data_IF_705559471432
#
_entry.id   IF_705559471432
#
_cell.length_a   1.000
_cell.length_b   1.000
_cell.length_c   1.000
_cell.angle_alpha   90.00
_cell.angle_beta   90.00
_cell.angle_gamma   90.00
#
_symmetry.space_group_name_H-M   'P 1'
#
loop_
_entity.id
_entity.type
_entity.pdbx_description
1 polymer ?
#
# COMPACT_ATOMS: atom_id res chain seq x y z
N UNK A 1 19.41 6.85 0.75
CA UNK A 1 19.03 7.73 1.49
C UNK A 1 17.20 7.44 1.65
N UNK A 2 16.31 7.43 2.91
CA UNK A 2 14.86 7.09 2.45
C UNK A 2 14.26 8.04 2.91
N UNK A 3 13.57 8.74 1.48
CA UNK A 3 12.80 10.04 1.45
C UNK A 3 11.12 10.27 1.95
N UNK A 4 10.95 10.59 2.79
CA UNK A 4 9.56 10.53 3.12
C UNK A 4 8.53 11.31 1.72
N UNK A 5 7.44 10.51 0.98
CA UNK A 5 6.45 11.49 -0.10
C UNK A 5 5.73 11.40 0.39
N UNK A 6 5.05 11.21 1.50
CA UNK A 6 3.84 11.61 2.16
C UNK A 6 3.36 10.48 2.94
N UNK A 7 2.15 11.13 3.82
CA UNK A 7 1.40 10.31 5.31
C UNK A 7 0.03 10.50 4.88
N UNK A 8 -0.85 9.26 4.99
CA UNK A 8 -1.97 9.52 5.34
C UNK A 8 -2.83 9.29 6.56
N UNK A 9 -3.32 9.99 7.47
CA UNK A 9 -3.48 9.96 8.76
C UNK A 9 -5.33 9.80 8.60
N UNK A 10 -5.33 8.87 10.09
CA UNK A 10 -6.79 8.93 10.81
C UNK A 10 -6.56 9.57 12.18
N UNK A 11 -7.75 9.55 12.81
CA UNK A 11 -7.39 9.62 14.53
C UNK A 11 -6.52 8.87 14.86
N UNK A 12 -5.85 7.58 14.67
CA UNK A 12 -5.68 6.57 15.54
C UNK A 12 -4.81 5.62 14.24
N UNK A 13 -4.40 5.90 13.10
CA UNK A 13 -3.52 5.48 12.13
C UNK A 13 -2.95 6.27 11.68
N UNK A 14 -1.15 5.89 11.28
CA UNK A 14 -0.53 7.19 10.74
C UNK A 14 -0.07 6.39 9.47
N UNK A 15 -0.42 6.28 8.09
CA UNK A 15 0.33 5.20 7.00
C UNK A 15 1.61 6.10 6.29
N UNK A 16 2.57 6.01 6.44
CA UNK A 16 3.75 6.62 5.86
C UNK A 16 4.65 6.08 4.43
N UNK A 17 4.52 6.76 3.39
CA UNK A 17 5.17 5.70 2.09
C UNK A 17 6.31 6.75 2.42
N UNK A 18 7.59 6.02 2.28
CA UNK A 18 8.85 6.01 1.83
C UNK A 18 9.74 5.65 0.80
N UNK A 19 10.05 6.47 0.15
CA UNK A 19 10.94 5.69 -1.19
C UNK A 19 12.93 5.94 -0.83
N UNK A 20 13.15 5.60 -1.60
CA UNK A 20 14.66 4.68 -2.07
C UNK A 20 14.75 4.77 -3.60
N UNK A 21 16.45 4.69 -4.22
CA UNK A 21 15.98 4.30 -5.50
C UNK A 21 15.60 3.29 -6.28
N UNK A 22 15.31 2.36 -5.49
CA UNK A 22 14.87 1.01 -6.10
C UNK A 22 13.92 0.17 -5.22
N UNK A 23 13.18 0.89 -3.98
CA UNK A 23 12.13 0.22 -2.97
C UNK A 23 11.43 1.66 -2.76
N UNK A 24 10.10 1.19 -2.86
CA UNK A 24 9.08 2.00 -1.63
C UNK A 24 9.24 1.05 -0.26
N UNK A 25 8.54 1.85 0.88
CA UNK A 25 8.47 1.07 1.67
C UNK A 25 6.98 1.94 2.39
N UNK A 26 5.55 0.90 2.86
CA UNK A 26 5.06 1.53 3.59
C UNK A 26 4.93 1.01 5.20
N UNK A 27 4.59 2.57 5.48
CA UNK A 27 4.81 1.98 7.35
C UNK A 27 3.44 2.48 8.14
N UNK A 28 2.63 1.39 8.76
CA UNK A 28 1.65 1.90 9.76
C UNK A 28 2.06 2.00 11.13
N UNK A 29 2.04 3.57 11.74
CA UNK A 29 2.13 3.31 12.98
C UNK A 29 0.80 3.72 13.55
N UNK A 30 0.27 2.46 14.79
CA UNK A 30 -0.64 2.88 15.75
C UNK A 30 -0.63 2.96 16.90
N UNK A 31 -0.42 4.53 17.88
CA UNK A 31 0.17 4.09 19.14
C UNK A 31 1.82 3.62 19.03
N UNK A 32 1.77 3.16 19.51
CA UNK A 32 3.89 2.75 20.33
C UNK A 32 3.64 1.57 18.78
N UNK A 33 2.74 0.92 18.23
CA UNK A 33 3.61 -0.15 17.27
C UNK A 33 3.38 0.04 16.16
N UNK A 34 4.55 -0.11 15.31
CA UNK A 34 4.67 0.28 13.96
C UNK A 34 4.52 -1.27 13.03
N UNK A 35 4.56 -1.47 11.94
CA UNK A 35 4.19 -2.55 11.42
C UNK A 35 4.15 -2.06 9.64
N UNK A 36 5.32 -2.78 8.53
CA UNK A 36 5.25 -1.68 7.49
C UNK A 36 5.66 -3.12 6.26
N UNK A 37 5.55 -2.84 4.76
CA UNK A 37 5.75 -3.52 4.12
C UNK A 37 7.03 -2.32 3.02
N UNK A 38 8.00 -3.11 2.51
CA UNK A 38 8.44 -2.76 1.11
C UNK A 38 8.69 -3.82 0.27
N UNK A 39 8.55 -3.06 -1.14
CA UNK A 39 8.66 -3.57 -2.27
C UNK A 39 9.46 -2.82 -3.71
N UNK A 40 9.43 -3.64 -5.01
CA UNK A 40 10.08 -2.45 -5.47
C UNK A 40 9.16 -1.63 -6.03
N UNK A 41 10.04 -0.43 -6.53
CA UNK A 41 9.64 0.68 -6.78
C UNK A 41 8.14 0.79 -8.02
N UNK A 42 9.19 -0.29 -9.37
CA UNK A 42 8.59 0.09 -10.47
C UNK A 42 7.16 -1.02 -10.06
N UNK A 43 6.94 -2.00 -9.22
CA UNK A 43 5.84 -2.62 -8.87
C UNK A 43 4.49 -1.55 -8.25
N UNK A 44 4.67 -0.51 -7.62
CA UNK A 44 4.13 0.11 -6.39
C UNK A 44 2.65 0.53 -7.24
N UNK A 45 2.59 1.16 -8.45
CA UNK A 45 1.29 0.67 -8.90
C UNK A 45 0.44 -0.04 -9.04
N UNK A 46 0.51 -1.67 -8.93
CA UNK A 46 -0.06 -2.86 -9.70
C UNK A 46 -0.71 -3.10 -7.82
N UNK A 47 0.47 -2.69 -6.65
CA UNK A 47 -0.38 -2.17 -5.53
C UNK A 47 -1.46 -1.30 -5.02
N UNK A 48 -1.37 -0.30 -5.71
CA UNK A 48 -2.77 0.89 -5.84
C UNK A 48 -3.38 0.49 -5.96
N UNK A 49 -3.58 0.02 -7.37
CA UNK A 49 -4.40 -0.64 -8.47
C UNK A 49 -5.10 -1.55 -7.25
N UNK A 50 -4.61 -2.39 -7.60
CA UNK A 50 -5.35 -3.97 -6.49
C UNK A 50 -5.93 -3.36 -5.46
N UNK A 51 -5.58 -2.49 -4.75
CA UNK A 51 -5.83 -1.86 -3.56
C UNK A 51 -7.31 -1.39 -3.64
N UNK A 52 -7.18 -0.21 -4.50
CA UNK A 52 -8.16 0.41 -4.99
C UNK A 52 -9.56 -0.54 -5.86
N UNK A 53 -9.49 -1.59 -6.86
CA UNK A 53 -10.42 -2.18 -6.96
C UNK A 53 -10.65 -3.04 -5.93
N UNK A 54 -9.83 -3.16 -4.74
CA UNK A 54 -10.41 -3.56 -3.82
C UNK A 54 -11.43 -3.25 -3.11
N UNK A 55 -11.35 -1.73 -2.65
CA UNK A 55 -12.06 -0.85 -1.90
C UNK A 55 -13.48 -0.78 -2.53
N UNK A 56 -13.37 -0.66 -4.17
CA UNK A 56 -14.77 -0.53 -4.75
C UNK A 56 -15.73 -1.64 -4.39
N UNK A 57 -15.26 -2.93 -4.24
CA UNK A 57 -16.01 -3.79 -4.06
C UNK A 57 -15.67 -4.75 -2.07
N UNK A 58 -16.29 -3.36 -1.10
CA UNK A 58 -16.04 -3.27 -0.27
C UNK A 58 -17.17 -4.53 0.60
N UNK A 59 -16.70 -5.26 1.60
CA UNK A 59 -17.92 -6.16 2.06
C UNK A 59 -19.50 -5.19 2.56
N UNK A 60 -20.61 -5.45 2.60
CA UNK A 60 -21.32 -4.69 2.98
C UNK A 60 -22.01 -5.12 4.50
N UNK A 61 -20.90 -6.00 5.18
CA UNK A 61 -21.72 -6.70 5.89
C UNK A 61 -20.09 -7.00 7.04
N UNK A 62 -20.11 -7.26 8.40
CA UNK A 62 -19.00 -7.51 9.20
C UNK A 62 -18.91 -8.88 8.91
N UNK A 63 -17.73 -9.51 8.35
CA UNK A 63 -16.92 -10.14 8.45
C UNK A 63 -17.17 -11.47 9.50
N UNK A 64 -17.07 -12.87 9.21
CA UNK A 64 -16.97 -14.05 10.45
C UNK A 64 -15.70 -14.52 10.47
N UNK A 65 -14.72 -14.27 9.15
CA UNK A 65 -13.21 -14.78 8.38
C UNK A 65 -12.74 -14.04 7.41
N UNK A 66 -11.62 -14.29 7.43
CA UNK A 66 -10.76 -13.55 6.53
C UNK A 66 -11.26 -13.38 4.71
N UNK A 67 -11.80 -13.09 4.19
CA UNK A 67 -11.99 -12.54 2.82
C UNK A 67 -10.75 -12.06 1.69
N UNK A 68 -10.05 -13.12 1.39
CA UNK A 68 -9.04 -12.39 0.11
C UNK A 68 -9.79 -11.80 -1.31
N UNK A 69 -9.03 -11.03 -1.42
CA UNK A 69 -9.69 -10.28 -2.80
C UNK A 69 -8.51 -10.68 -3.88
N UNK A 70 -7.08 -10.05 -3.60
CA UNK A 70 -6.28 -10.23 -4.62
C UNK A 70 -5.07 -10.26 -4.00
N UNK A 71 -3.99 -10.52 -4.62
CA UNK A 71 -2.75 -10.87 -4.60
C UNK A 71 -1.74 -10.35 -5.73
N UNK A 72 -0.77 -9.73 -5.26
CA UNK A 72 -0.08 -8.93 -6.42
C UNK A 72 1.34 -9.01 -6.47
N UNK A 73 2.25 -9.14 -6.84
CA UNK A 73 4.13 -9.30 -7.06
C UNK A 73 4.58 -8.32 -6.43
N UNK A 74 5.02 -9.13 -5.23
CA UNK A 74 6.32 -7.71 -4.44
C UNK A 74 7.58 -8.07 -4.37
N UNK A 75 7.73 -8.47 -5.40
CA UNK A 75 9.38 -8.48 -5.56
C UNK A 75 9.73 -10.20 -5.06
N UNK A 76 10.60 -9.88 -3.86
CA UNK A 76 10.89 -11.30 -2.87
C UNK A 76 9.66 -12.11 -2.54
N UNK A 77 8.27 -11.85 -2.22
CA UNK A 77 7.25 -11.98 -1.41
C UNK A 77 6.35 -11.67 -2.54
N UNK A 78 4.94 -12.76 -2.73
CA UNK A 78 3.78 -12.06 -2.98
C UNK A 78 3.28 -11.12 -1.39
N UNK A 79 2.44 -9.83 -2.26
CA UNK A 79 1.43 -9.23 -1.53
C UNK A 79 0.05 -9.59 -1.38
N UNK A 80 -0.55 -9.98 -0.63
CA UNK A 80 -2.05 -10.60 -0.32
C UNK A 80 -2.96 -9.03 0.47
N UNK A 81 -3.84 -8.53 -0.52
CA UNK A 81 -5.22 -8.00 0.19
C UNK A 81 -6.23 -8.61 0.65
N UNK A 82 -6.56 -8.30 1.47
CA UNK A 82 -7.59 -9.16 2.06
C UNK A 82 -8.52 -8.19 2.73
N UNK A 83 -9.81 -8.64 2.80
CA UNK A 83 -11.06 -7.88 3.98
C UNK A 83 -10.76 -8.85 5.14
N UNK A 84 -10.50 -8.18 6.54
CA UNK A 84 -10.84 -9.46 8.00
C UNK A 84 -11.73 -8.83 8.87
N UNK A 85 -11.87 -9.29 10.01
CA UNK A 85 -12.74 -8.78 10.80
C UNK A 85 -11.72 -8.51 11.57
N UNK A 86 -12.11 -6.93 12.34
CA UNK A 86 -11.02 -6.06 12.79
C UNK A 86 -11.74 -5.28 14.35
N UNK A 87 -11.01 -5.00 14.91
CA UNK A 87 -11.12 -4.12 16.49
C UNK A 87 -12.11 -5.26 16.89
N UNK A 88 -11.72 -6.28 17.41
CA UNK A 88 -12.69 -7.25 18.28
C UNK A 88 -13.81 -7.66 17.51
N UNK A 89 -13.67 -7.56 16.12
CA UNK A 89 -15.19 -7.71 15.21
C UNK A 89 -16.13 -7.03 15.17
N UNK A 90 -15.98 -5.68 16.16
CA UNK A 90 -16.38 -4.64 15.56
C UNK A 90 -16.38 -3.87 14.14
N UNK A 91 -15.82 -4.28 13.32
CA UNK A 91 -15.78 -3.54 11.84
C UNK A 91 -14.37 -4.33 11.42
N UNK A 92 -14.86 -4.45 9.93
CA UNK A 92 -13.86 -5.02 8.82
C UNK A 92 -12.64 -3.86 8.58
N UNK A 93 -11.37 -4.30 8.33
CA UNK A 93 -10.22 -3.62 7.47
C UNK A 93 -9.57 -4.44 6.88
N UNK A 94 -9.54 -3.20 5.44
CA UNK A 94 -8.53 -3.85 4.41
C UNK A 94 -6.89 -3.88 4.89
N UNK A 95 -6.31 -5.15 4.86
CA UNK A 95 -5.39 -6.06 5.07
C UNK A 95 -4.12 -6.13 3.88
N UNK A 96 -3.26 -5.77 3.97
CA UNK A 96 -2.03 -5.53 2.95
C UNK A 96 -1.40 -5.71 3.86
N UNK A 97 -1.03 -7.33 3.20
CA UNK A 97 0.34 -7.97 3.85
C UNK A 97 1.42 -8.94 2.80
N UNK A 98 2.50 -8.64 3.85
CA UNK A 98 3.61 -9.06 2.91
C UNK A 98 4.28 -10.26 3.70
N UNK A 99 3.70 -11.71 3.82
CA UNK A 99 4.20 -12.65 4.69
C UNK A 99 3.86 -12.52 5.86
N UNK A 100 4.30 -13.27 7.18
CA UNK A 100 3.86 -13.38 8.52
C UNK A 100 4.21 -12.03 9.10
N UNK A 101 3.57 -11.41 10.01
CA UNK A 101 3.67 -10.41 10.44
C UNK A 101 3.73 -8.90 10.15
N UNK A 102 4.28 -8.66 8.67
CA UNK A 102 4.35 -7.73 7.78
C UNK A 102 2.87 -6.77 7.33
N UNK A 103 2.13 -6.07 7.80
CA UNK A 103 1.20 -5.61 7.56
C UNK A 103 0.57 -4.62 7.74
N UNK A 104 -0.56 -3.92 6.57
CA UNK A 104 -0.78 -2.50 6.58
C UNK A 104 -2.32 -2.88 6.80
N UNK A 105 -2.96 -2.16 7.95
CA UNK A 105 -4.32 -2.18 8.18
C UNK A 105 -5.21 -0.61 8.43
N UNK A 106 -5.92 -0.83 7.81
CA UNK A 106 -7.00 0.10 7.11
C UNK A 106 -8.45 -0.02 7.26
N UNK A 107 -9.36 1.02 8.61
CA UNK A 107 -10.47 0.20 8.42
C UNK A 107 -11.07 0.56 7.32
N UNK A 108 -12.45 -0.33 7.70
CA UNK A 108 -13.01 -0.02 6.10
C UNK A 108 -13.85 1.39 5.70
N UNK A 109 -13.78 2.21 6.97
CA UNK A 109 -14.18 3.09 6.40
C UNK A 109 -13.48 4.26 6.50
N UNK A 110 -12.32 4.17 6.39
CA UNK A 110 -11.24 4.64 6.15
C UNK A 110 -10.54 4.32 4.26
N UNK A 111 -10.71 3.28 4.44
CA UNK A 111 -10.00 2.17 2.81
C UNK A 111 -10.53 3.20 1.67
N UNK A 112 -11.82 3.75 1.64
CA UNK A 112 -11.81 4.82 0.15
C UNK A 112 -10.68 5.87 -0.11
N UNK A 113 -10.78 6.88 0.81
CA UNK A 113 -9.79 7.91 1.32
C UNK A 113 -8.58 7.52 1.15
N UNK A 114 -8.29 6.36 1.65
CA UNK A 114 -6.83 5.32 1.75
C UNK A 114 -6.63 5.11 0.31
N UNK A 115 -7.26 4.16 -0.55
CA UNK A 115 -7.14 3.81 -1.44
C UNK A 115 -6.60 4.84 -2.73
N UNK A 116 -7.04 6.35 -2.56
CA UNK A 116 -7.24 7.59 -3.19
C UNK A 116 -5.32 8.06 -3.24
N UNK A 117 -4.72 7.69 -1.96
CA UNK A 117 -4.08 8.62 -1.48
C UNK A 117 -3.23 7.78 -1.74
N UNK A 118 -3.16 6.56 -1.69
CA UNK A 118 -1.99 5.43 -2.28
C UNK A 118 -1.66 5.34 -3.84
N UNK A 119 -3.21 5.65 -4.45
CA UNK A 119 -3.03 5.79 -5.88
C UNK A 119 -2.49 6.95 -6.37
N UNK A 120 -2.28 8.28 -5.91
CA UNK A 120 -1.89 9.33 -6.61
C UNK A 120 -0.13 9.28 -5.82
N UNK A 121 -0.09 8.54 -5.21
CA UNK A 121 1.19 8.37 -4.93
C UNK A 121 1.81 7.49 -5.56
N UNK A 122 0.85 6.53 -5.98
CA UNK A 122 2.07 5.91 -7.15
C UNK A 122 1.86 5.83 -8.41
N UNK A 123 0.90 6.85 -9.10
CA UNK A 123 1.39 7.23 -9.96
C UNK A 123 2.69 8.73 -9.99
N UNK A 124 2.58 9.31 -9.47
CA UNK A 124 3.82 10.37 -9.06
C UNK A 124 4.83 9.62 -8.88
N UNK A 125 5.23 8.28 -8.30
CA UNK A 125 6.10 7.51 -8.32
C UNK A 125 6.62 6.81 -9.72
N UNK A 126 5.54 6.64 -10.67
CA UNK A 126 5.02 6.34 -11.78
C UNK A 126 5.98 7.39 -12.93
N UNK A 127 5.48 8.05 -12.89
CA UNK A 127 5.72 9.01 -13.51
C UNK A 127 7.52 9.84 -13.29
N UNK A 128 8.15 10.11 -12.10
CA UNK A 128 9.51 9.71 -11.90
C UNK A 128 9.91 8.99 -12.52
N UNK A 129 9.37 7.67 -12.67
CA UNK A 129 10.51 6.47 -12.77
C UNK A 129 10.67 6.55 -14.65
N UNK A 130 9.43 6.97 -15.12
CA UNK A 130 9.30 7.21 -16.84
C UNK A 130 10.78 8.25 -17.06
N UNK A 131 10.31 9.72 -16.54
CA UNK A 131 11.47 10.56 -16.65
C UNK A 131 12.68 10.26 -16.51
N UNK A 132 13.58 9.46 -15.15
CA UNK A 132 14.87 8.65 -15.18
C UNK A 132 14.79 7.74 -16.14
N UNK A 133 14.10 7.29 -16.88
CA UNK A 133 14.42 5.96 -17.41
C UNK A 133 14.32 7.09 -19.03
N UNK A 134 13.80 8.21 -19.61
CA UNK A 134 13.94 9.00 -20.53
C UNK A 134 16.01 9.70 -20.76
N UNK A 135 15.82 9.80 -19.26
CA UNK A 135 17.35 10.63 -19.07
C UNK A 135 18.55 9.58 -19.64
N UNK A 136 18.26 8.67 -18.54
CA UNK A 136 19.40 7.37 -18.84
C UNK A 136 19.38 6.80 -20.11
N UNK A 137 17.98 6.92 -21.73
CA UNK A 137 18.49 6.58 -22.31
C UNK A 137 18.97 7.29 -23.41
N UNK A 138 18.68 8.86 -23.20
CA UNK A 138 19.57 9.86 -24.08
C UNK A 138 21.04 10.09 -23.62
N UNK A 139 21.50 9.76 -22.08
CA UNK A 139 22.88 9.62 -22.11
C UNK A 139 23.45 8.76 -22.54
N UNK A 140 22.95 7.18 -22.77
CA UNK A 140 23.58 6.62 -23.04
C UNK A 140 23.23 6.14 -24.62
N UNK A 141 22.58 6.92 -25.31
CA UNK A 141 22.07 7.84 -26.79
C UNK A 141 23.80 8.33 -27.70
N UNK A 142 25.08 9.05 -26.95
CA UNK A 142 25.85 10.16 -26.63
C UNK A 142 26.83 9.53 -26.71
#
# INVERSE_FOLDING_TARGET
>A
MKLLLGSWETRNVTVNLYKTAQWVRLERARGNKTKGLSMPRDRFIHLAAAVFETVKDQPSTLLIGPLPAVMVDGGDRTISVTWEPYNFGRCNALIIRKGSGRSIAVEQSDAMPFSWWLMKHALLLAADLMDELSEAAQDASC
#
